data_IF_309522707227
#
_entry.id   IF_309522707227
#
_cell.length_a   1.000
_cell.length_b   1.000
_cell.length_c   1.000
_cell.angle_alpha   90.00
_cell.angle_beta   90.00
_cell.angle_gamma   90.00
#
_symmetry.space_group_name_H-M   'P 1'
#
loop_
_entity.id
_entity.type
_entity.pdbx_description
1 polymer ?
#
# COMPACT_ATOMS: atom_id res chain seq x y z
N UNK A 1 4.85 -1.45 7.18
CA UNK A 1 5.83 -1.02 6.74
C UNK A 1 6.66 -1.99 5.59
N UNK A 2 7.64 -1.88 4.74
CA UNK A 2 8.12 -3.22 4.10
C UNK A 2 9.55 -3.04 3.75
N UNK A 3 10.68 -3.20 4.26
CA UNK A 3 11.78 -2.86 4.06
C UNK A 3 12.49 -3.52 2.51
N UNK A 4 11.87 -4.94 2.41
CA UNK A 4 12.24 -5.56 1.33
C UNK A 4 12.02 -4.87 -0.51
N UNK A 5 10.64 -4.64 -0.49
CA UNK A 5 10.07 -3.34 -0.81
C UNK A 5 10.99 -1.94 -1.33
N UNK A 6 11.16 -1.86 -0.50
CA UNK A 6 11.48 -0.20 -0.49
C UNK A 6 13.08 -0.38 -1.02
N UNK A 7 13.69 -1.64 -0.66
CA UNK A 7 15.08 -1.75 -1.27
C UNK A 7 15.10 -2.16 -2.84
N UNK A 8 14.15 -2.83 -2.99
CA UNK A 8 14.44 -3.40 -4.05
C UNK A 8 13.61 -2.63 -5.22
N UNK A 9 12.76 -2.02 -5.53
CA UNK A 9 11.42 -1.43 -6.24
C UNK A 9 12.52 0.09 -6.48
N UNK A 10 12.72 0.10 -7.92
CA UNK A 10 13.25 1.78 -8.38
C UNK A 10 12.60 2.40 -9.32
N UNK A 11 13.16 3.77 -9.37
CA UNK A 11 12.46 4.71 -10.16
C UNK A 11 11.50 4.20 -11.65
N UNK A 12 10.86 3.95 -11.94
CA UNK A 12 10.40 3.75 -13.35
C UNK A 12 9.87 2.45 -13.18
N UNK A 13 9.41 1.57 -12.02
CA UNK A 13 9.10 -0.13 -11.94
C UNK A 13 7.80 0.24 -11.95
N UNK A 14 6.64 -0.62 -12.35
CA UNK A 14 5.54 -0.25 -12.21
C UNK A 14 5.27 -1.76 -11.38
N UNK A 15 4.54 -0.92 -10.06
CA UNK A 15 3.99 -1.87 -9.10
C UNK A 15 2.63 -1.77 -8.66
N UNK A 16 1.77 -2.66 -8.44
CA UNK A 16 0.88 -2.94 -7.98
C UNK A 16 0.45 -3.22 -6.62
N UNK A 17 -0.30 -2.34 -5.49
CA UNK A 17 -0.51 -2.71 -4.03
C UNK A 17 -1.70 -3.38 -3.67
N UNK A 18 -2.09 -4.23 -2.79
CA UNK A 18 -3.25 -4.55 -2.66
C UNK A 18 -3.42 -3.96 -1.10
N UNK A 19 -3.91 -2.97 -0.89
CA UNK A 19 -4.09 -2.42 0.23
C UNK A 19 -5.60 -3.21 1.50
N UNK A 20 -5.60 -4.16 0.94
CA UNK A 20 -6.71 -5.21 1.86
C UNK A 20 -5.31 -5.98 2.92
N UNK A 21 -4.94 -6.91 1.52
CA UNK A 21 -3.90 -8.22 2.44
C UNK A 21 -2.86 -7.16 2.57
N UNK A 22 -2.21 -6.00 1.97
CA UNK A 22 -0.68 -5.53 1.93
C UNK A 22 0.81 -6.37 1.04
N UNK A 23 0.13 -7.29 -0.02
CA UNK A 23 1.08 -7.66 -0.84
C UNK A 23 1.35 -6.37 -2.25
N UNK A 24 2.33 -6.29 -2.17
CA UNK A 24 3.04 -5.25 -2.78
C UNK A 24 3.87 -5.85 -4.22
N UNK A 25 3.37 -6.37 -4.96
CA UNK A 25 3.98 -6.63 -6.31
C UNK A 25 4.62 -5.50 -7.22
N UNK A 26 6.17 -5.83 -7.88
CA UNK A 26 6.42 -5.40 -8.81
C UNK A 26 6.46 -6.22 -10.14
N UNK A 27 5.41 -5.31 -10.93
CA UNK A 27 5.30 -5.79 -11.97
C UNK A 27 6.19 -5.77 -13.01
N UNK A 28 7.11 -5.23 -13.03
CA UNK A 28 8.66 -5.12 -13.88
C UNK A 28 9.05 -6.61 -13.61
N UNK A 29 9.74 -6.82 -12.06
CA UNK A 29 10.74 -7.48 -11.97
C UNK A 29 9.94 -9.30 -11.42
N UNK A 30 8.73 -8.98 -11.51
CA UNK A 30 7.36 -10.08 -11.27
C UNK A 30 7.99 -10.65 -9.54
N UNK A 31 8.49 -9.64 -8.87
CA UNK A 31 8.70 -10.11 -7.19
C UNK A 31 7.55 -9.68 -6.66
N UNK A 32 7.31 -10.06 -5.37
CA UNK A 32 6.11 -10.11 -4.60
C UNK A 32 6.96 -9.81 -3.11
N UNK A 33 5.98 -8.94 -2.08
CA UNK A 33 6.49 -8.27 -1.22
C UNK A 33 4.88 -8.33 -0.71
N UNK A 34 5.38 -8.80 1.41
CA UNK A 34 4.38 -8.71 2.19
C UNK A 34 4.59 -7.41 2.57
N UNK A 35 3.80 -6.42 3.17
CA UNK A 35 4.06 -5.53 4.33
C UNK A 35 2.84 -5.91 5.03
N UNK A 36 2.69 -5.10 6.14
CA UNK A 36 1.50 -4.87 7.25
C UNK A 36 0.59 -4.37 6.30
N UNK A 37 -0.46 -4.66 6.29
CA UNK A 37 -2.31 -4.43 6.14
C UNK A 37 -2.23 -2.81 7.14
N UNK A 38 -2.84 -1.73 6.61
CA UNK A 38 -3.47 -1.09 7.49
C UNK A 38 -4.57 -1.75 8.32
N UNK A 39 -4.51 -0.73 9.94
CA UNK A 39 -5.50 -1.06 10.62
C UNK A 39 -6.80 -0.46 10.24
N UNK A 40 -8.37 -1.57 10.53
CA UNK A 40 -9.51 -1.01 10.15
C UNK A 40 -10.01 0.00 9.95
N UNK A 41 -9.64 0.85 11.00
CA UNK A 41 -9.70 2.63 11.00
C UNK A 41 -9.22 3.47 9.87
N UNK A 42 -7.68 2.82 9.49
CA UNK A 42 -6.45 3.29 8.62
C UNK A 42 -7.56 3.43 7.10
N UNK A 43 -7.86 2.22 7.25
CA UNK A 43 -8.70 1.85 6.06
C UNK A 43 -10.12 2.54 5.39
N UNK A 44 -10.69 2.44 6.73
CA UNK A 44 -11.72 3.83 6.78
C UNK A 44 -11.37 5.30 6.29
N UNK A 45 -10.77 5.53 7.01
CA UNK A 45 -9.89 6.77 6.55
C UNK A 45 -9.85 6.93 4.99
N UNK A 46 -9.11 5.75 4.45
CA UNK A 46 -8.78 6.44 3.38
C UNK A 46 -10.29 5.93 2.44
N UNK A 47 -10.89 5.21 2.66
CA UNK A 47 -12.23 4.98 2.14
C UNK A 47 -13.36 6.00 2.24
N UNK A 48 -12.99 7.16 3.02
CA UNK A 48 -14.24 8.42 3.11
C UNK A 48 -13.11 9.41 2.47
N UNK A 49 -11.82 8.97 2.01
CA UNK A 49 -11.37 10.42 0.90
C UNK A 49 -10.26 10.69 1.57
N UNK A 50 -9.26 10.13 2.90
CA UNK A 50 -8.84 11.27 3.24
C UNK A 50 -9.13 12.01 4.65
N UNK A 51 -8.43 11.72 5.69
CA UNK A 51 -8.13 12.14 7.10
C UNK A 51 -9.45 13.19 7.53
N UNK A 52 -9.35 14.18 6.93
CA UNK A 52 -10.00 15.78 6.58
C UNK A 52 -11.67 15.38 6.46
N UNK A 53 -11.92 14.20 5.49
CA UNK A 53 -13.60 14.05 5.19
C UNK A 53 -13.92 13.12 6.04
N UNK A 54 -12.69 12.77 6.29
CA UNK A 54 -13.34 11.42 7.59
C UNK A 54 -13.67 12.29 8.75
N UNK A 55 -13.14 12.81 9.40
CA UNK A 55 -13.51 13.44 10.34
C UNK A 55 -14.50 15.11 10.31
N UNK A 56 -14.90 15.09 8.95
CA UNK A 56 -15.93 16.01 8.56
C UNK A 56 -17.01 15.48 8.38
N UNK A 57 -17.10 14.15 8.32
CA UNK A 57 -18.84 13.49 8.05
C UNK A 57 -20.11 13.17 9.10
#
# INVERSE_FOLDING_TARGET
ECDAAAKDIKAGDEVAVDFDTGVITDITTGKTYQAEPFPPFIQEIIADGGLIRHVTK
#
